data_IF_696120940681
#
_entry.id   IF_696120940681
#
_cell.length_a   1.000
_cell.length_b   1.000
_cell.length_c   1.000
_cell.angle_alpha   90.00
_cell.angle_beta   90.00
_cell.angle_gamma   90.00
#
_symmetry.space_group_name_H-M   'P 1'
#
loop_
_entity.id
_entity.type
_entity.pdbx_description
1 polymer ?
#
# COMPACT_ATOMS: atom_id res chain seq x y z
N UNK A 1 -9.66 -14.63 19.52
CA UNK A 1 -8.90 -13.64 18.14
C UNK A 1 -7.82 -13.97 18.20
N UNK A 2 -7.18 -13.54 16.86
CA UNK A 2 -6.12 -13.53 16.31
C UNK A 2 -6.27 -12.62 15.15
N UNK A 3 -5.01 -12.03 14.63
CA UNK A 3 -4.73 -10.95 13.63
C UNK A 3 -5.26 -11.55 12.43
N UNK A 4 -5.73 -10.64 11.50
CA UNK A 4 -6.33 -11.10 10.32
C UNK A 4 -7.97 -12.37 10.43
N UNK A 5 -8.34 -12.33 11.51
CA UNK A 5 -9.78 -12.78 12.02
C UNK A 5 -10.52 -11.76 11.32
N UNK A 6 -11.71 -12.40 10.94
CA UNK A 6 -12.87 -11.20 10.80
C UNK A 6 -13.96 -11.57 11.75
N UNK A 7 -14.09 -10.61 12.52
CA UNK A 7 -15.27 -10.97 13.44
C UNK A 7 -16.50 -9.67 13.36
N UNK A 8 -17.82 -10.11 13.36
CA UNK A 8 -18.84 -9.02 13.47
C UNK A 8 -18.87 -8.06 14.97
N UNK A 9 -18.50 -6.72 14.80
CA UNK A 9 -18.40 -5.76 15.31
C UNK A 9 -19.35 -4.93 15.10
N UNK A 10 -20.42 -4.75 16.44
CA UNK A 10 -21.50 -3.57 16.70
C UNK A 10 -21.22 -1.79 16.39
N UNK A 11 -20.54 -1.17 15.42
CA UNK A 11 -19.89 -0.25 15.41
C UNK A 11 -21.13 1.02 16.05
N UNK A 12 -21.02 2.17 16.75
CA UNK A 12 -21.98 2.91 17.37
C UNK A 12 -22.28 3.53 16.10
N UNK A 13 -21.49 4.17 14.95
CA UNK A 13 -23.01 5.13 14.07
C UNK A 13 -23.29 4.10 12.71
N UNK A 14 -22.19 2.92 12.42
CA UNK A 14 -22.63 2.22 11.82
C UNK A 14 -23.85 0.48 11.99
N UNK A 15 -23.42 0.54 13.25
CA UNK A 15 -24.27 -0.87 13.48
C UNK A 15 -23.55 -1.90 13.31
N UNK A 16 -23.51 -3.27 13.16
CA UNK A 16 -23.23 -4.81 12.95
C UNK A 16 -22.27 -4.79 11.45
N UNK A 17 -21.16 -4.40 11.42
CA UNK A 17 -20.45 -4.61 10.39
C UNK A 17 -18.78 -5.65 10.25
N UNK A 18 -19.13 -6.52 9.65
CA UNK A 18 -17.65 -7.07 9.20
C UNK A 18 -16.55 -6.24 9.74
N UNK A 19 -15.21 -6.61 10.68
CA UNK A 19 -14.26 -6.25 11.37
C UNK A 19 -13.26 -7.28 11.17
N UNK A 20 -11.95 -6.42 10.49
CA UNK A 20 -11.13 -7.03 10.38
C UNK A 20 -9.83 -6.99 10.69
N UNK A 21 -9.52 -7.73 12.08
CA UNK A 21 -8.28 -7.50 13.35
C UNK A 21 -6.92 -7.50 12.40
N UNK A 22 -6.32 -6.13 12.49
CA UNK A 22 -5.18 -5.86 12.15
C UNK A 22 -4.35 -5.30 13.16
N UNK A 23 -4.34 -5.26 14.34
CA UNK A 23 -3.41 -5.69 15.78
C UNK A 23 -2.43 -6.33 15.60
N UNK A 24 -1.15 -5.91 16.03
CA UNK A 24 0.12 -6.99 16.23
C UNK A 24 -0.44 -8.00 17.23
N UNK A 25 0.33 -9.35 16.95
CA UNK A 25 -0.67 -10.47 18.10
C UNK A 25 -0.48 -10.56 19.06
N UNK A 26 0.98 -9.86 19.22
CA UNK A 26 1.07 -9.69 20.80
C UNK A 26 -0.14 -8.15 22.42
N UNK A 27 -0.51 -7.40 20.88
CA UNK A 27 -1.63 -6.76 21.18
C UNK A 27 -2.75 -7.67 21.21
N UNK A 28 -3.34 -8.11 20.25
CA UNK A 28 -4.29 -9.03 20.42
C UNK A 28 -4.38 -10.17 21.29
N UNK A 29 -3.25 -11.00 21.91
CA UNK A 29 -3.27 -11.12 22.98
C UNK A 29 -3.34 -10.74 24.53
N UNK A 30 -2.91 -9.72 24.77
CA UNK A 30 -2.27 -8.36 25.87
C UNK A 30 -3.31 -7.73 26.35
N UNK A 31 -3.49 -7.25 25.23
CA UNK A 31 -4.65 -5.88 25.55
C UNK A 31 -6.51 -5.94 25.36
N UNK A 32 -6.94 -5.37 25.93
CA UNK A 32 -8.70 -5.44 25.65
C UNK A 32 -9.12 -4.82 24.45
N UNK A 33 -7.96 -3.58 23.90
CA UNK A 33 -8.48 -2.77 22.56
C UNK A 33 -7.24 -3.28 21.65
N UNK A 34 -8.47 -3.50 20.36
CA UNK A 34 -7.80 -3.92 19.25
C UNK A 34 -8.30 -3.08 18.33
N UNK A 35 -7.22 -2.83 17.17
CA UNK A 35 -7.07 -2.15 16.05
C UNK A 35 -8.03 -2.93 14.66
N UNK A 36 -9.10 -2.71 14.26
CA UNK A 36 -9.78 -2.94 12.99
C UNK A 36 -10.15 -2.27 11.88
N UNK A 37 -10.40 -2.79 11.16
CA UNK A 37 -10.86 -1.93 9.77
C UNK A 37 -12.18 -2.52 9.18
N UNK A 38 -13.30 -1.20 9.24
CA UNK A 38 -14.84 -1.64 9.12
C UNK A 38 -14.54 -2.41 7.11
N UNK A 39 -15.64 -3.73 7.14
CA UNK A 39 -16.06 -3.81 5.81
C UNK A 39 -17.27 -3.20 5.56
N UNK A 40 -17.99 -3.23 4.34
CA UNK A 40 -19.30 -2.86 4.38
C UNK A 40 -20.30 -4.45 4.75
N UNK A 41 -21.38 -4.17 5.03
CA UNK A 41 -22.65 -4.95 5.81
C UNK A 41 -23.26 -5.54 4.14
N UNK A 42 -22.99 -5.02 3.30
CA UNK A 42 -24.01 -5.08 2.06
C UNK A 42 -22.91 -5.77 0.60
N UNK A 43 -23.57 -6.44 -0.08
CA UNK A 43 -22.96 -7.04 -0.95
C UNK A 43 -22.05 -6.12 -1.83
N UNK A 44 -21.32 -6.26 -2.28
CA UNK A 44 -20.04 -5.14 -3.57
C UNK A 44 -20.92 -5.16 -4.19
N UNK A 45 -21.50 -4.17 -5.32
CA UNK A 45 -22.05 -3.83 -6.24
C UNK A 45 -21.50 -3.04 -7.01
N UNK A 46 -19.81 -2.90 -7.16
CA UNK A 46 -19.14 -2.23 -7.79
C UNK A 46 -17.72 -2.70 -7.20
N UNK A 47 -16.63 -2.54 -8.03
CA UNK A 47 -15.22 -2.42 -7.76
C UNK A 47 -15.12 -1.67 -7.06
N UNK A 48 -13.37 -2.34 -5.77
CA UNK A 48 -13.09 -1.67 -4.63
C UNK A 48 -12.36 -0.56 -5.05
N UNK A 49 -12.54 0.62 -4.32
CA UNK A 49 -11.80 2.35 -4.67
C UNK A 49 -10.31 1.55 -4.44
N UNK A 50 -9.68 2.99 -4.43
CA UNK A 50 -8.24 3.05 -4.07
C UNK A 50 -7.85 3.05 -2.72
N UNK A 51 -8.74 3.24 -2.13
CA UNK A 51 -8.80 2.65 -0.24
C UNK A 51 -9.27 1.87 0.15
N UNK A 52 -9.95 0.77 -1.18
CA UNK A 52 -10.34 -0.16 -0.61
C UNK A 52 -9.90 -1.69 -0.75
N UNK A 53 -10.45 -2.72 -0.31
CA UNK A 53 -9.81 -3.98 -0.98
C UNK A 53 -11.17 -4.78 -0.67
N UNK A 54 -11.38 -5.87 -1.84
CA UNK A 54 -12.63 -6.76 -1.81
C UNK A 54 -12.28 -8.19 -1.14
N UNK A 55 -12.55 -8.09 -0.22
CA UNK A 55 -12.54 -9.58 0.34
C UNK A 55 -13.84 -10.63 -0.14
N UNK A 56 -14.02 -11.35 0.00
CA UNK A 56 -15.02 -13.11 -0.35
C UNK A 56 -15.14 -14.13 0.09
N UNK A 57 -15.28 -15.36 -0.46
CA UNK A 57 -16.11 -16.63 0.00
C UNK A 57 -14.48 -17.22 1.00
N UNK A 58 -13.63 -16.89 0.07
CA UNK A 58 -12.07 -17.72 0.46
C UNK A 58 -11.66 -16.58 1.70
N UNK A 59 -11.99 -15.48 1.86
CA UNK A 59 -11.88 -15.05 3.65
C UNK A 59 -12.87 -15.79 4.79
N UNK A 60 -13.97 -15.97 4.39
CA UNK A 60 -14.72 -16.68 4.97
C UNK A 60 -16.00 -15.88 5.48
N UNK A 61 -16.15 -15.20 4.41
CA UNK A 61 -17.94 -13.62 3.56
C UNK A 61 -18.75 -14.93 3.21
N UNK A 62 -19.45 -14.40 3.70
CA UNK A 62 -20.66 -14.91 2.62
C UNK A 62 -21.25 -14.21 1.20
N UNK A 63 -20.42 -13.03 0.88
CA UNK A 63 -20.65 -12.58 -0.07
C UNK A 63 -19.15 -11.64 -0.33
N UNK A 64 -19.07 -11.04 -1.32
CA UNK A 64 -18.38 -10.01 -1.41
C UNK A 64 -18.38 -8.58 -1.03
N UNK A 65 -17.39 -8.22 0.26
CA UNK A 65 -16.96 -7.19 1.01
C UNK A 65 -16.39 -6.32 0.96
N UNK A 66 -16.46 -4.60 1.02
CA UNK A 66 -15.47 -3.92 0.57
C UNK A 66 -14.79 -3.23 1.90
N UNK A 67 -13.52 -3.52 2.28
CA UNK A 67 -12.95 -3.29 3.38
C UNK A 67 -12.65 -2.31 3.33
N UNK A 68 -12.28 -0.88 4.32
CA UNK A 68 -11.78 0.23 4.24
C UNK A 68 -10.63 0.33 5.03
N UNK A 69 -9.59 0.22 3.73
CA UNK A 69 -7.83 0.64 4.82
C UNK A 69 -7.52 2.01 5.25
N UNK A 70 -8.42 2.86 4.66
CA UNK A 70 -8.17 4.18 5.23
C UNK A 70 -8.66 4.82 6.86
N UNK A 71 -9.45 4.14 7.25
CA UNK A 71 -10.73 3.89 8.44
C UNK A 71 -9.95 2.89 9.23
N UNK A 72 -9.26 3.21 10.96
CA UNK A 72 -8.89 2.14 11.46
C UNK A 72 -9.98 2.42 12.97
N UNK A 73 -10.71 1.59 13.47
CA UNK A 73 -11.26 1.74 14.57
C UNK A 73 -10.33 1.20 15.84
N UNK A 74 -10.40 1.42 16.95
CA UNK A 74 -10.02 1.15 17.97
C UNK A 74 -11.29 0.62 18.58
N UNK A 75 -11.32 -0.57 19.37
CA UNK A 75 -12.47 -1.28 19.32
C UNK A 75 -12.16 -2.65 20.75
N UNK A 76 -13.25 -2.68 21.65
CA UNK A 76 -13.16 -3.61 22.74
C UNK A 76 -13.17 -4.78 22.31
N UNK A 77 -12.57 -6.02 22.64
CA UNK A 77 -12.77 -7.14 22.49
C UNK A 77 -14.00 -7.79 22.23
N UNK A 78 -14.92 -7.26 23.41
CA UNK A 78 -15.97 -7.60 23.94
C UNK A 78 -16.95 -7.14 23.06
N UNK A 79 -17.03 -6.07 22.01
CA UNK A 79 -17.88 -6.11 20.68
C UNK A 79 -17.81 -6.97 19.50
N UNK A 80 -16.69 -7.60 19.68
CA UNK A 80 -16.72 -8.55 18.76
C UNK A 80 -17.05 -9.64 18.94
N UNK A 81 -18.51 -10.52 18.67
CA UNK A 81 -19.10 -10.70 19.13
C UNK A 81 -18.98 -13.02 18.48
N UNK A 82 -19.03 -12.50 16.54
CA UNK A 82 -19.42 -13.35 15.77
C UNK A 82 -18.24 -13.61 15.16
N UNK A 83 -17.50 -14.94 15.46
CA UNK A 83 -16.42 -14.88 13.82
C UNK A 83 -16.90 -15.42 12.69
N UNK A 84 -16.70 -14.77 11.89
CA UNK A 84 -17.28 -14.93 10.64
C UNK A 84 -15.66 -15.66 9.79
N UNK A 85 -14.69 -15.56 9.84
CA UNK A 85 -13.57 -15.92 9.18
C UNK A 85 -12.32 -15.24 8.98
N UNK A 86 -10.97 -15.41 8.31
CA UNK A 86 -10.12 -14.88 8.43
C UNK A 86 -9.20 -14.48 6.85
N UNK A 87 -9.12 -13.32 6.77
CA UNK A 87 -8.17 -13.35 5.43
C UNK A 87 -7.02 -13.96 5.05
N UNK A 88 -7.14 -14.51 3.71
CA UNK A 88 -6.23 -15.35 3.01
C UNK A 88 -4.78 -14.60 3.00
N UNK A 89 -3.75 -15.18 3.08
CA UNK A 89 -2.12 -14.72 2.88
C UNK A 89 -2.57 -14.08 1.91
N UNK A 90 -3.12 -14.43 0.68
CA UNK A 90 -2.83 -13.31 -0.71
C UNK A 90 -3.74 -11.75 -0.42
N UNK A 91 -4.14 -12.10 0.17
CA UNK A 91 -5.25 -10.29 0.71
C UNK A 91 -4.55 -10.14 1.53
N UNK A 92 -4.18 -10.99 2.67
CA UNK A 92 -3.39 -9.90 4.06
C UNK A 92 -1.79 -8.77 2.85
N UNK A 93 -1.56 -8.91 2.11
CA UNK A 93 -0.70 -7.97 1.50
C UNK A 93 -1.27 -6.82 0.61
N UNK A 94 -2.04 -7.20 0.33
CA UNK A 94 -2.81 -6.25 -0.90
C UNK A 94 -3.58 -5.24 0.52
N UNK A 95 -3.78 -5.42 1.64
CA UNK A 95 -4.44 -4.66 2.30
C UNK A 95 -3.86 -4.07 3.17
N UNK A 96 -2.36 -4.58 3.61
CA UNK A 96 -1.20 -4.27 4.56
C UNK A 96 -0.27 -2.91 3.36
N UNK A 97 -0.20 -3.13 2.08
CA UNK A 97 -0.07 -2.25 0.96
C UNK A 97 -1.46 -1.33 0.72
N UNK A 98 -2.56 -1.66 0.66
CA UNK A 98 -3.29 -0.35 0.63
C UNK A 98 -3.41 0.50 2.01
N UNK A 99 -3.17 -0.24 3.27
CA UNK A 99 -2.78 0.35 4.22
C UNK A 99 -1.89 1.64 4.31
N UNK A 100 -0.36 1.12 3.83
CA UNK A 100 0.32 1.78 3.98
C UNK A 100 -0.01 2.92 2.66
N UNK A 101 -0.33 2.70 1.58
CA UNK A 101 -0.84 3.91 0.76
C UNK A 101 -1.55 5.05 1.89
N UNK A 102 -2.86 4.34 2.10
CA UNK A 102 -3.89 5.25 2.84
C UNK A 102 -3.42 6.43 4.17
N UNK A 103 -2.20 5.62 4.83
CA UNK A 103 -1.30 6.35 5.88
C UNK A 103 -0.28 7.28 5.55
N UNK A 104 -0.22 6.92 4.45
CA UNK A 104 1.68 7.40 3.82
C UNK A 104 2.87 6.92 4.31
N UNK A 105 2.92 5.66 4.26
CA UNK A 105 3.64 4.64 4.82
C UNK A 105 4.64 4.01 4.00
N UNK A 106 6.15 4.88 3.48
CA UNK A 106 7.18 4.87 2.52
C UNK A 106 6.89 5.08 0.91
N UNK A 107 5.30 4.68 0.65
CA UNK A 107 5.30 4.68 -0.75
C UNK A 107 5.52 6.10 -1.28
N UNK A 108 5.44 6.75 -0.63
CA UNK A 108 5.07 8.33 -1.00
C UNK A 108 6.74 8.96 -0.85
N UNK A 109 7.37 8.74 0.32
CA UNK A 109 8.61 8.60 0.50
C UNK A 109 9.70 8.26 -0.53
N UNK A 110 9.51 7.13 -0.84
CA UNK A 110 10.39 6.53 -2.05
C UNK A 110 10.08 6.79 -3.51
N UNK A 111 9.11 7.09 -3.58
CA UNK A 111 8.42 7.82 -4.85
C UNK A 111 8.83 9.12 -5.10
N UNK A 112 8.89 9.87 -4.00
CA UNK A 112 9.52 10.93 -4.24
C UNK A 112 10.89 11.00 -4.08
N UNK A 113 11.44 10.37 -3.69
CA UNK A 113 13.17 9.83 -3.75
C UNK A 113 13.23 9.48 -5.06
N UNK A 114 12.60 8.59 -5.69
CA UNK A 114 12.67 7.85 -7.06
C UNK A 114 12.51 8.94 -8.17
N UNK A 115 11.48 10.21 -8.00
CA UNK A 115 11.09 11.00 -8.71
C UNK A 115 12.08 12.01 -8.39
N UNK A 116 12.86 12.58 -7.70
CA UNK A 116 14.36 13.24 -7.53
C UNK A 116 15.60 13.01 -8.80
N UNK A 117 15.73 11.67 -7.77
CA UNK A 117 17.05 11.16 -8.42
C UNK A 117 16.35 10.78 -9.83
N UNK A 118 15.51 10.74 -10.64
CA UNK A 118 15.38 10.31 -12.29
C UNK A 118 15.72 12.08 -12.51
N UNK A 119 15.35 13.02 -12.05
CA UNK A 119 15.71 13.95 -12.54
C UNK A 119 17.02 14.53 -12.74
N UNK A 120 17.87 14.44 -11.96
CA UNK A 120 19.14 14.26 -11.62
C UNK A 120 20.40 14.02 -12.74
N UNK A 121 19.79 12.71 -13.20
CA UNK A 121 20.14 12.01 -14.20
C UNK A 121 20.82 13.04 -15.82
N UNK A 122 19.19 13.77 -16.06
CA UNK A 122 19.30 14.30 -17.21
C UNK A 122 20.01 15.46 -17.04
N UNK A 123 20.81 15.99 -16.38
CA UNK A 123 21.20 17.51 -16.46
C UNK A 123 22.95 16.95 -16.58
N UNK A 124 23.19 16.02 -17.43
CA UNK A 124 24.82 16.18 -18.13
C UNK A 124 24.91 17.21 -19.15
N UNK A 125 25.74 18.26 -18.97
CA UNK A 125 25.60 18.97 -20.78
C UNK A 125 26.15 18.66 -21.42
N UNK A 126 25.93 18.39 -22.95
CA UNK A 126 26.77 17.80 -24.42
C UNK A 126 27.95 18.30 -23.97
N UNK A 127 28.99 17.14 -24.16
CA UNK A 127 30.38 17.28 -24.24
C UNK A 127 30.71 18.49 -25.87
N UNK A 128 31.25 19.77 -25.06
CA UNK A 128 31.68 20.82 -26.00
C UNK A 128 32.20 19.82 -26.76
N UNK A 129 32.41 19.37 -28.36
CA UNK A 129 33.20 19.45 -29.47
C UNK A 129 34.03 20.17 -29.33
N UNK A 130 35.17 20.23 -29.13
CA UNK A 130 36.78 20.46 -28.89
C UNK A 130 36.83 20.21 -30.65
N UNK A 131 36.90 21.61 -30.99
CA UNK A 131 37.43 21.54 -32.12
C UNK A 131 38.71 21.33 -32.25
N UNK A 132 39.36 20.35 -33.42
CA UNK A 132 40.33 19.77 -33.78
C UNK A 132 41.05 20.81 -34.10
N UNK A 133 41.97 21.94 -33.46
CA UNK A 133 43.00 23.19 -33.85
C UNK A 133 44.21 22.29 -34.70
N UNK A 134 44.24 22.82 -36.51
CA UNK A 134 44.80 22.76 -37.06
C UNK A 134 46.05 22.27 -36.56
N UNK A 135 46.87 21.02 -36.53
CA UNK A 135 48.18 20.42 -37.26
C UNK A 135 48.77 21.09 -38.65
N UNK A 136 49.69 22.17 -37.95
CA UNK A 136 50.44 22.55 -38.86
C UNK A 136 51.18 21.50 -39.98
N UNK A 137 51.65 22.36 -41.32
CA UNK A 137 52.77 22.18 -41.64
C UNK A 137 52.97 21.11 -42.52
N UNK A 138 53.32 21.83 -43.97
CA UNK A 138 54.15 21.33 -44.86
C UNK A 138 53.46 19.71 -45.92
N UNK A 139 53.49 20.11 -47.26
CA UNK A 139 54.96 19.82 -47.86
C UNK A 139 55.19 20.54 -49.73
N UNK A 140 55.82 20.75 -49.46
CA UNK A 140 56.62 21.55 -51.27
C UNK A 140 58.24 21.79 -51.31
N UNK A 141 59.15 20.46 -51.55
CA UNK A 141 60.16 21.58 -52.80
C UNK A 141 61.50 20.80 -51.51
N UNK A 142 61.62 20.27 -50.97
CA UNK A 142 63.03 19.51 -51.18
C UNK A 142 63.23 17.92 -51.33
N UNK A 143 63.34 17.70 -52.25
CA UNK A 143 63.79 16.31 -53.42
C UNK A 143 65.29 16.68 -53.50
N UNK A 144 66.49 15.84 -53.35
CA UNK A 144 67.72 15.76 -53.72
C UNK A 144 68.39 16.96 -53.25
#
# INVERSE_FOLDING_TARGET
MKQWDIWTCDFADAGPHPAVVISHPDRVARAPLVNVLIGSSQRASRPARENEVLLNGADGLDWETLVKCDLMYLVEKERLYRRRGSVSVARRRAVVQRINACFGGASQFFAGLKAEWGKSRDQRPLRQKVSRQSRDSSPRWLRN
#
